data_IF_581042587870
#
_entry.id   IF_581042587870
#
_cell.length_a   1.000
_cell.length_b   1.000
_cell.length_c   1.000
_cell.angle_alpha   90.00
_cell.angle_beta   90.00
_cell.angle_gamma   90.00
#
_symmetry.space_group_name_H-M   'P 1'
#
loop_
_entity.id
_entity.type
_entity.pdbx_description
1 polymer ?
#
# COMPACT_ATOMS: atom_id res chain seq x y z
N UNK A 1 -18.64 -10.52 -39.02
CA UNK A 1 -17.33 -10.99 -38.00
C UNK A 1 -17.53 -9.96 -36.75
N UNK A 2 -17.87 -10.79 -35.81
CA UNK A 2 -18.21 -10.16 -34.12
C UNK A 2 -17.75 -10.28 -33.32
N UNK A 3 -16.77 -9.26 -33.20
CA UNK A 3 -15.74 -9.10 -32.08
C UNK A 3 -16.31 -8.84 -30.39
N UNK A 4 -16.59 -10.09 -29.99
CA UNK A 4 -16.86 -9.97 -28.18
C UNK A 4 -16.04 -8.74 -27.54
N UNK A 5 -16.30 -7.88 -27.38
CA UNK A 5 -15.32 -7.16 -26.45
C UNK A 5 -16.17 -7.96 -24.70
N UNK A 6 -15.20 -8.43 -24.39
CA UNK A 6 -14.70 -9.36 -23.58
C UNK A 6 -14.63 -7.73 -22.23
N UNK A 7 -16.02 -7.53 -21.28
CA UNK A 7 -16.20 -6.75 -20.18
C UNK A 7 -15.10 -7.61 -19.08
N UNK A 8 -14.42 -6.62 -19.00
CA UNK A 8 -13.23 -7.01 -17.70
C UNK A 8 -14.02 -6.50 -16.67
N UNK A 9 -14.61 -7.92 -16.34
CA UNK A 9 -15.59 -7.22 -14.40
C UNK A 9 -14.81 -7.18 -13.94
N UNK A 10 -13.89 -5.73 -13.52
CA UNK A 10 -12.94 -4.90 -12.66
C UNK A 10 -13.65 -5.73 -11.11
N UNK A 11 -12.78 -6.38 -10.36
CA UNK A 11 -13.03 -6.69 -8.92
C UNK A 11 -12.95 -4.74 -8.33
N UNK A 12 -13.59 -4.13 -8.20
CA UNK A 12 -13.77 -2.93 -7.45
C UNK A 12 -12.88 -3.27 -6.19
N UNK A 13 -11.84 -2.60 -5.50
CA UNK A 13 -11.36 -2.85 -4.49
C UNK A 13 -12.36 -1.15 -4.14
N UNK A 14 -12.45 -1.51 -2.48
CA UNK A 14 -13.28 -0.78 -2.06
C UNK A 14 -12.08 0.48 -0.74
N UNK A 15 -10.64 0.35 -1.50
CA UNK A 15 -9.86 1.07 -0.73
C UNK A 15 -9.63 2.72 -1.82
N UNK A 16 -11.22 2.92 -2.69
CA UNK A 16 -11.49 3.69 -3.49
C UNK A 16 -10.19 3.40 -4.48
N UNK A 17 -9.82 3.01 -4.95
CA UNK A 17 -8.64 2.65 -6.24
C UNK A 17 -9.19 1.94 -7.47
N UNK A 18 -9.07 2.38 -8.79
CA UNK A 18 -9.62 1.46 -9.34
C UNK A 18 -9.39 0.20 -9.83
N UNK A 19 -9.27 -1.16 -10.48
CA UNK A 19 -8.86 -2.24 -10.82
C UNK A 19 -7.90 -2.23 -11.57
N UNK A 20 -7.37 -1.30 -12.29
CA UNK A 20 -6.28 -0.58 -12.45
C UNK A 20 -6.00 0.41 -12.80
N UNK A 21 -5.06 1.02 -12.62
CA UNK A 21 -4.56 2.55 -12.77
C UNK A 21 -5.02 3.30 -13.95
N UNK A 22 -6.37 3.71 -14.14
CA UNK A 22 -6.36 4.56 -14.90
C UNK A 22 -5.94 5.85 -15.10
N UNK A 23 -5.09 5.98 -16.15
CA UNK A 23 -4.68 7.18 -16.95
C UNK A 23 -5.82 8.58 -16.66
N UNK A 24 -5.94 8.75 -15.24
CA UNK A 24 -6.57 9.87 -15.11
C UNK A 24 -6.04 11.64 -14.72
N UNK A 25 -5.19 11.92 -15.49
CA UNK A 25 -4.44 13.13 -15.38
C UNK A 25 -4.81 13.89 -13.72
N UNK A 26 -6.29 14.07 -14.36
CA UNK A 26 -7.39 15.00 -13.12
C UNK A 26 -6.89 14.36 -11.91
N UNK A 27 -6.76 12.48 -11.56
CA UNK A 27 -6.91 12.39 -9.97
C UNK A 27 -6.09 12.56 -8.93
N UNK A 28 -6.19 12.36 -7.75
CA UNK A 28 -4.77 12.82 -6.82
C UNK A 28 -3.60 12.59 -7.29
N UNK A 29 -2.46 12.38 -6.93
CA UNK A 29 -0.83 11.81 -7.40
C UNK A 29 -1.00 10.50 -6.54
N UNK A 30 -0.35 9.57 -7.60
CA UNK A 30 -0.28 8.43 -7.02
C UNK A 30 1.05 8.90 -6.05
N UNK A 31 1.06 7.81 -4.99
CA UNK A 31 2.11 8.00 -3.78
C UNK A 31 2.13 6.48 -3.21
N UNK A 32 2.68 5.59 -3.45
CA UNK A 32 3.17 4.63 -2.40
C UNK A 32 4.25 4.14 -1.70
N UNK A 33 3.76 3.21 -0.26
CA UNK A 33 4.84 2.88 0.44
C UNK A 33 4.67 1.35 0.46
N UNK A 34 5.77 0.44 1.00
CA UNK A 34 5.58 -0.92 1.69
C UNK A 34 6.32 -0.88 3.24
N UNK A 35 5.64 -1.52 3.85
CA UNK A 35 5.76 -1.75 5.33
C UNK A 35 6.42 -3.01 5.68
N UNK A 36 7.27 -3.31 6.24
CA UNK A 36 7.99 -4.58 6.57
C UNK A 36 7.12 -5.37 7.65
N UNK A 37 6.88 -6.41 7.85
CA UNK A 37 6.51 -7.40 8.75
C UNK A 37 7.35 -7.89 9.56
N UNK A 38 8.32 -8.05 10.42
CA UNK A 38 9.05 -9.22 10.84
C UNK A 38 8.57 -10.47 11.06
N UNK A 39 9.22 -11.40 10.93
CA UNK A 39 8.95 -12.77 11.57
C UNK A 39 10.15 -13.54 12.14
N UNK A 40 9.91 -14.06 12.96
CA UNK A 40 10.67 -14.97 13.87
C UNK A 40 10.81 -16.28 13.92
N UNK A 41 11.19 -17.35 14.03
CA UNK A 41 10.72 -18.62 13.97
C UNK A 41 10.30 -18.79 15.95
N UNK A 42 9.18 -19.48 15.91
CA UNK A 42 8.32 -19.47 17.27
C UNK A 42 9.68 -20.27 18.17
N UNK A 43 9.21 -20.21 19.28
CA UNK A 43 10.22 -20.90 20.60
C UNK A 43 10.58 -22.66 20.10
N UNK A 44 10.25 -22.90 19.47
CA UNK A 44 10.19 -24.50 19.58
C UNK A 44 10.66 -24.91 18.34
N UNK A 45 10.75 -23.93 17.60
CA UNK A 45 11.47 -24.09 15.83
C UNK A 45 9.96 -24.98 14.76
N UNK A 46 9.22 -24.46 14.73
CA UNK A 46 8.03 -24.99 14.23
C UNK A 46 7.22 -24.37 12.80
N UNK A 47 7.10 -23.10 13.87
CA UNK A 47 6.19 -21.98 12.79
C UNK A 47 6.75 -20.83 12.81
N UNK A 48 6.63 -20.07 11.81
CA UNK A 48 6.76 -18.26 11.70
C UNK A 48 6.06 -18.05 12.97
N UNK A 49 6.40 -16.86 13.79
CA UNK A 49 5.43 -15.81 14.22
C UNK A 49 6.08 -14.34 13.81
N UNK A 50 5.21 -13.47 14.22
CA UNK A 50 5.33 -12.08 14.42
C UNK A 50 6.30 -11.53 15.22
N UNK A 51 7.24 -11.31 14.87
CA UNK A 51 8.39 -10.54 15.79
C UNK A 51 8.04 -9.82 16.64
N UNK A 52 8.76 -9.39 17.80
CA UNK A 52 8.29 -8.37 18.99
C UNK A 52 8.51 -7.06 18.17
N UNK A 53 9.78 -6.82 17.60
CA UNK A 53 10.15 -5.58 16.55
C UNK A 53 8.96 -5.03 15.74
N UNK A 54 7.98 -6.05 15.31
CA UNK A 54 6.78 -5.39 14.99
C UNK A 54 5.77 -5.03 14.96
N UNK A 55 5.47 -5.45 16.39
CA UNK A 55 4.68 -5.24 17.67
C UNK A 55 4.44 -4.40 18.66
N UNK A 56 5.84 -3.59 18.83
CA UNK A 56 6.36 -3.00 20.28
C UNK A 56 6.09 -1.93 20.38
N UNK A 57 5.15 -1.49 19.53
CA UNK A 57 4.23 -0.12 19.42
C UNK A 57 4.44 1.35 18.61
N UNK A 58 5.75 1.09 18.33
CA UNK A 58 6.06 1.83 17.25
C UNK A 58 5.87 1.54 15.57
N UNK A 59 6.63 2.88 14.58
CA UNK A 59 6.11 2.83 13.11
C UNK A 59 6.95 1.64 12.92
N UNK A 60 6.55 1.02 11.93
CA UNK A 60 6.96 -0.22 10.95
C UNK A 60 7.82 0.58 10.16
N UNK A 61 9.21 -0.25 9.76
CA UNK A 61 10.05 -0.20 9.05
C UNK A 61 9.31 0.04 7.28
N UNK A 62 9.66 0.47 6.39
CA UNK A 62 9.76 0.90 5.25
C UNK A 62 10.02 -0.42 4.82
N UNK A 63 9.34 -1.38 3.56
CA UNK A 63 9.91 -2.11 2.93
C UNK A 63 10.69 -1.73 1.98
N UNK A 64 11.12 -0.74 1.62
CA UNK A 64 11.66 0.12 0.49
C UNK A 64 12.75 -0.04 0.70
N UNK A 65 13.98 -0.29 0.07
CA UNK A 65 15.72 -0.26 0.65
C UNK A 65 15.91 1.42 0.76
N UNK A 66 15.25 2.41 0.92
CA UNK A 66 15.77 3.89 1.86
C UNK A 66 14.97 4.04 2.20
N UNK A 67 13.69 3.72 3.18
CA UNK A 67 12.54 4.56 4.03
C UNK A 67 11.70 5.56 3.20
N UNK A 68 11.76 5.30 1.89
CA UNK A 68 11.13 6.02 0.91
C UNK A 68 9.58 5.57 0.68
N UNK A 69 8.96 6.05 0.23
CA UNK A 69 7.24 6.12 -1.22
C UNK A 69 8.05 6.40 -1.92
N UNK A 70 7.29 5.96 -3.34
CA UNK A 70 7.45 5.64 -4.93
C UNK A 70 6.28 6.49 -5.62
N UNK A 71 6.73 7.47 -6.58
CA UNK A 71 5.46 8.05 -7.28
C UNK A 71 5.66 7.21 -8.98
N UNK A 72 6.50 6.62 -8.73
CA UNK A 72 7.09 5.82 -10.27
C UNK A 72 5.63 5.51 -11.09
N UNK A 73 4.47 5.02 -10.93
CA UNK A 73 3.26 4.74 -11.64
C UNK A 73 2.45 6.31 -11.32
N UNK A 74 2.43 7.05 -11.37
CA UNK A 74 1.75 8.94 -11.46
C UNK A 74 1.99 8.99 -12.74
N UNK A 75 0.73 9.45 -13.43
CA UNK A 75 0.22 9.56 -14.94
C UNK A 75 -0.34 11.18 -15.25
N UNK A 76 0.36 11.79 -13.93
CA UNK A 76 -0.42 13.16 -13.87
C UNK A 76 1.02 13.98 -15.08
N UNK A 77 1.94 13.90 -15.76
CA UNK A 77 2.76 14.44 -16.42
C UNK A 77 3.69 15.84 -15.47
N UNK A 78 2.76 16.38 -13.90
CA UNK A 78 3.31 17.24 -12.92
C UNK A 78 4.70 16.64 -12.28
N UNK A 79 5.90 17.04 -13.02
CA UNK A 79 6.88 16.49 -12.28
C UNK A 79 7.46 17.31 -10.97
N UNK A 80 7.13 18.38 -11.46
CA UNK A 80 7.76 19.18 -9.38
C UNK A 80 6.72 18.94 -8.18
N UNK A 81 5.35 19.03 -9.30
CA UNK A 81 4.49 18.45 -7.64
C UNK A 81 4.70 17.06 -7.42
N UNK A 82 4.36 16.06 -8.33
CA UNK A 82 4.84 14.71 -7.70
C UNK A 82 5.86 14.91 -6.76
N UNK A 83 7.40 15.14 -7.03
CA UNK A 83 8.37 15.50 -6.70
C UNK A 83 8.08 16.42 -5.06
N UNK A 84 7.53 16.97 -4.79
CA UNK A 84 6.73 17.90 -3.41
C UNK A 84 6.09 17.21 -2.60
N UNK A 85 5.32 16.23 -3.11
CA UNK A 85 4.39 15.36 -2.78
C UNK A 85 5.05 14.21 -2.32
N UNK A 86 6.28 13.63 -2.92
CA UNK A 86 6.92 12.50 -2.88
C UNK A 86 7.85 12.79 -1.27
N UNK A 87 8.29 14.16 -1.60
CA UNK A 87 9.03 14.62 -0.30
C UNK A 87 8.52 14.47 0.58
N UNK A 88 7.04 15.02 0.82
CA UNK A 88 6.04 15.25 2.18
C UNK A 88 5.74 14.45 2.42
N UNK A 89 5.58 12.89 1.66
CA UNK A 89 5.62 11.77 2.13
C UNK A 89 6.01 11.16 2.93
N UNK A 90 7.71 11.29 2.74
CA UNK A 90 8.64 10.80 3.20
C UNK A 90 8.98 10.93 4.35
N UNK A 91 8.72 12.29 5.07
CA UNK A 91 7.97 12.66 6.40
C UNK A 91 6.76 11.89 7.49
N UNK A 92 5.86 11.70 6.40
CA UNK A 92 5.09 10.75 7.29
C UNK A 92 5.46 9.47 7.91
N UNK A 93 4.84 9.66 9.29
CA UNK A 93 5.20 8.38 10.36
C UNK A 93 4.46 7.14 9.46
N UNK A 94 4.95 6.13 9.13
CA UNK A 94 4.64 4.82 9.09
C UNK A 94 3.53 3.99 10.05
N UNK A 95 2.46 3.24 9.60
CA UNK A 95 1.59 3.05 10.63
C UNK A 95 2.31 1.67 11.23
N UNK A 96 1.80 1.46 12.97
CA UNK A 96 1.90 0.69 13.64
C UNK A 96 1.50 -0.44 13.44
N UNK A 97 1.68 -1.94 14.08
CA UNK A 97 0.87 -2.68 13.63
C UNK A 97 -0.41 -2.64 14.04
N UNK A 98 -0.71 -2.53 15.08
CA UNK A 98 -2.16 -2.32 15.46
C UNK A 98 -2.94 -1.28 14.21
N UNK A 99 -2.21 -0.49 13.88
CA UNK A 99 -3.02 0.95 12.78
C UNK A 99 -2.99 -0.08 11.74
N UNK A 100 -1.78 -0.70 11.07
CA UNK A 100 -2.22 -1.54 9.96
C UNK A 100 -3.14 -2.91 10.15
N UNK A 101 -3.13 -3.33 11.26
CA UNK A 101 -4.61 -4.45 11.41
C UNK A 101 -5.16 -3.51 10.88
N UNK A 102 -5.87 -2.65 11.59
CA UNK A 102 -7.05 -1.73 11.34
C UNK A 102 -7.81 -1.29 10.19
N UNK A 103 -6.05 -0.39 9.63
CA UNK A 103 -5.91 -0.29 7.98
C UNK A 103 -6.53 -1.43 6.88
N UNK A 104 -6.03 -3.00 7.50
CA UNK A 104 -6.80 -3.77 6.49
C UNK A 104 -7.98 -4.37 6.83
N UNK A 105 -8.23 -4.40 8.07
CA UNK A 105 -9.91 -4.46 8.34
C UNK A 105 -10.96 -3.43 7.66
N UNK A 106 -10.71 -2.18 8.13
CA UNK A 106 -11.90 -1.67 7.27
C UNK A 106 -11.21 -1.61 5.57
N UNK A 107 -10.38 -2.21 5.02
CA UNK A 107 -10.12 -2.15 3.79
C UNK A 107 -10.79 -3.65 3.25
N UNK A 108 -11.03 -4.24 4.18
CA UNK A 108 -12.10 -5.35 3.64
C UNK A 108 -13.29 -5.74 3.33
N UNK A 109 -14.06 -6.09 2.94
CA UNK A 109 -15.90 -5.76 2.78
C UNK A 109 -16.07 -7.13 3.81
N UNK A 110 -16.89 -6.18 4.04
CA UNK A 110 -18.03 -6.62 5.51
C UNK A 110 -18.01 -8.40 4.88
N UNK A 111 -18.30 -8.91 5.95
CA UNK A 111 -18.79 -10.55 6.18
C UNK A 111 -19.83 -10.46 5.87
N UNK A 112 -20.60 -11.63 4.80
CA UNK A 112 -21.29 -12.11 4.39
C UNK A 112 -21.66 -13.21 4.92
#
# INVERSE_FOLDING_TARGET
>A
MTTTEHQHTGNERRDGQAPRYSYLPEAPHYIETSVQVYLRLSDEGTHWIVDGASVDGYALDCGRSDDRATNEECACERDEECKALLEAANELRLPTAEELAHLILDALPPAS
#
